data_IF_628620556397
#
_entry.id   IF_628620556397
#
_cell.length_a   1.000
_cell.length_b   1.000
_cell.length_c   1.000
_cell.angle_alpha   90.00
_cell.angle_beta   90.00
_cell.angle_gamma   90.00
#
_symmetry.space_group_name_H-M   'P 1'
#
loop_
_entity.id
_entity.type
_entity.pdbx_description
1 polymer ?
#
# COMPACT_ATOMS: atom_id res chain seq x y z
N UNK A 1 8.48 -5.08 -23.25
CA UNK A 1 8.02 -3.79 -22.50
C UNK A 1 8.82 -4.50 -20.86
N UNK A 2 10.12 -3.37 -20.60
CA UNK A 2 10.41 -2.91 -19.81
C UNK A 2 9.61 -2.23 -19.19
N UNK A 3 9.04 -2.15 -17.59
CA UNK A 3 8.35 -1.10 -16.78
C UNK A 3 9.47 -0.50 -15.98
N UNK A 4 11.07 -0.43 -16.56
CA UNK A 4 11.62 0.63 -15.82
C UNK A 4 12.08 1.12 -16.99
N UNK A 5 11.57 2.67 -17.01
CA UNK A 5 12.13 3.77 -17.87
C UNK A 5 12.32 5.26 -16.67
N UNK A 6 12.84 5.79 -17.37
CA UNK A 6 13.18 7.28 -16.66
C UNK A 6 11.71 7.62 -15.51
N UNK A 7 11.08 7.49 -15.66
CA UNK A 7 9.33 7.74 -15.00
C UNK A 7 8.34 6.69 -14.63
N UNK A 8 9.56 5.39 -14.83
CA UNK A 8 9.02 4.03 -14.16
C UNK A 8 9.77 3.85 -12.81
N UNK A 9 9.35 4.12 -11.49
CA UNK A 9 9.95 4.18 -10.30
C UNK A 9 9.95 2.57 -9.81
N UNK A 10 8.88 1.76 -10.22
CA UNK A 10 8.71 0.09 -9.76
C UNK A 10 9.12 -0.39 -10.72
N UNK A 11 9.83 -1.55 -9.73
CA UNK A 11 10.48 -2.95 -10.53
C UNK A 11 9.95 -3.94 -11.61
N UNK A 12 9.91 -3.74 -12.46
CA UNK A 12 9.51 -5.04 -13.82
C UNK A 12 9.42 -6.42 -12.78
N UNK A 13 9.53 -6.72 -11.49
CA UNK A 13 9.93 -7.97 -11.54
C UNK A 13 9.31 -8.14 -9.75
N UNK A 14 8.53 -8.41 -9.44
CA UNK A 14 8.20 -8.43 -7.70
C UNK A 14 9.07 -8.93 -7.09
N UNK A 15 9.52 -8.48 -6.33
CA UNK A 15 10.55 -9.27 -5.21
C UNK A 15 9.81 -9.21 -3.70
N UNK A 16 9.87 -10.03 -3.64
CA UNK A 16 9.04 -9.93 -1.92
C UNK A 16 10.73 -10.57 -0.72
N UNK A 17 10.20 -9.45 -0.06
CA UNK A 17 11.40 -10.06 1.54
C UNK A 17 10.67 -9.85 2.67
N UNK A 18 9.85 -8.86 3.03
CA UNK A 18 9.55 -9.13 4.06
C UNK A 18 7.94 -10.00 4.47
N UNK A 19 7.20 -9.52 3.25
CA UNK A 19 5.88 -10.74 2.52
C UNK A 19 6.40 -11.80 2.35
N UNK A 20 7.60 -12.68 2.02
CA UNK A 20 8.12 -13.84 1.21
C UNK A 20 7.25 -15.26 2.02
N UNK A 21 6.76 -15.59 1.15
CA UNK A 21 6.25 -16.89 2.20
C UNK A 21 7.01 -18.31 2.56
N UNK A 22 6.85 -19.22 3.06
CA UNK A 22 7.62 -20.40 3.44
C UNK A 22 7.72 -21.61 2.03
N UNK A 23 6.49 -21.11 1.35
CA UNK A 23 6.01 -21.54 -0.33
C UNK A 23 5.44 -20.70 -1.40
N UNK A 24 5.63 -20.28 -2.48
CA UNK A 24 5.13 -20.20 -3.08
C UNK A 24 3.50 -19.09 -2.69
N UNK A 25 2.74 -20.50 -2.57
CA UNK A 25 1.23 -20.36 -2.02
C UNK A 25 0.66 -19.20 -1.13
N UNK A 26 2.24 -19.49 0.05
CA UNK A 26 1.93 -18.55 1.24
C UNK A 26 2.17 -17.03 0.62
N UNK A 27 1.81 -16.21 1.63
CA UNK A 27 1.81 -14.75 1.74
C UNK A 27 1.86 -13.96 0.32
N UNK A 28 3.01 -13.44 -0.03
CA UNK A 28 3.01 -12.57 -1.37
C UNK A 28 2.56 -11.56 -1.26
N UNK A 29 1.61 -10.95 -2.75
CA UNK A 29 0.56 -9.72 -2.59
C UNK A 29 -0.72 -9.76 -1.21
N UNK A 30 -1.27 -10.90 -1.12
CA UNK A 30 -1.82 -10.25 0.28
C UNK A 30 -1.28 -9.84 1.53
N UNK A 31 0.05 -10.28 1.61
CA UNK A 31 0.81 -9.11 2.88
C UNK A 31 0.73 -8.58 2.35
N UNK A 32 1.76 -8.08 1.49
CA UNK A 32 2.44 -6.51 0.52
C UNK A 32 0.91 -5.71 0.58
N UNK A 33 -0.39 -6.06 0.76
CA UNK A 33 -1.62 -5.54 0.30
C UNK A 33 -1.80 -5.13 1.91
N UNK A 34 -1.97 -6.04 2.71
CA UNK A 34 -2.15 -5.62 4.09
C UNK A 34 -1.50 -4.88 4.75
N UNK A 35 -0.20 -4.57 4.48
CA UNK A 35 1.07 -3.65 4.82
C UNK A 35 0.92 -1.92 4.27
N UNK A 36 0.41 -2.02 3.13
CA UNK A 36 0.10 -1.04 2.39
C UNK A 36 -1.45 -0.60 2.93
N UNK A 37 -2.34 -1.05 3.08
CA UNK A 37 -3.43 -0.60 3.66
C UNK A 37 -3.23 -0.09 5.46
N UNK A 38 -2.45 -0.67 6.22
CA UNK A 38 -1.96 -0.06 7.08
C UNK A 38 -1.12 0.82 7.19
N UNK A 39 -0.23 0.99 6.67
CA UNK A 39 0.54 2.57 6.43
C UNK A 39 -0.42 3.68 5.72
N UNK A 40 -1.62 3.86 4.91
CA UNK A 40 -2.26 4.56 3.94
C UNK A 40 -2.79 4.98 5.42
N UNK A 41 -3.54 4.14 6.81
CA UNK A 41 -4.58 4.52 7.45
C UNK A 41 -3.62 5.47 8.21
N UNK A 42 -2.32 4.80 8.73
CA UNK A 42 -1.44 5.46 9.51
C UNK A 42 -0.88 7.06 9.18
N UNK A 43 -0.77 7.10 7.75
CA UNK A 43 -0.25 7.61 7.01
C UNK A 43 -1.38 9.03 7.22
N UNK A 44 -2.63 8.63 6.87
CA UNK A 44 -4.06 9.27 6.69
C UNK A 44 -3.88 10.29 8.01
N UNK A 45 -3.56 9.03 9.31
CA UNK A 45 -3.64 9.66 10.57
C UNK A 45 -2.63 11.26 11.04
N UNK A 46 -1.90 10.26 10.52
CA UNK A 46 -0.34 11.55 10.63
C UNK A 46 -0.41 12.95 9.61
N UNK A 47 -1.25 13.03 8.69
CA UNK A 47 -1.43 14.16 8.24
C UNK A 47 -2.38 14.75 8.58
N UNK A 48 -3.95 14.22 9.28
CA UNK A 48 -4.58 14.69 10.14
C UNK A 48 -4.00 15.52 11.28
N UNK A 49 -3.23 15.57 11.56
CA UNK A 49 -2.48 15.86 12.95
C UNK A 49 -1.79 17.14 12.86
N UNK A 50 -1.29 17.19 11.62
CA UNK A 50 -0.67 18.40 10.73
C UNK A 50 -1.60 19.61 10.22
N UNK A 51 -2.57 19.04 9.79
CA UNK A 51 -2.97 19.88 8.95
C UNK A 51 -4.96 20.33 9.92
N UNK A 52 -4.88 21.80 10.15
CA UNK A 52 -6.15 22.76 10.31
C UNK A 52 -6.86 22.54 9.73
N UNK A 53 -7.84 21.47 10.02
CA UNK A 53 -9.63 21.33 9.50
C UNK A 53 -9.64 20.89 8.03
N UNK A 54 -10.40 19.85 8.16
CA UNK A 54 -11.39 19.45 7.12
C UNK A 54 -11.39 17.91 6.95
N UNK A 55 -10.84 17.10 7.31
CA UNK A 55 -10.20 15.94 6.97
C UNK A 55 -11.65 14.63 7.16
N UNK A 56 -11.81 13.89 6.22
CA UNK A 56 -12.84 12.91 6.73
C UNK A 56 -11.89 11.90 6.62
N UNK A 57 -12.09 10.79 8.15
CA UNK A 57 -11.59 10.27 8.94
C UNK A 57 -11.54 8.70 7.92
N UNK A 58 -12.54 8.71 7.22
CA UNK A 58 -13.08 7.71 6.47
C UNK A 58 -12.79 7.28 5.25
N UNK A 59 -11.97 8.73 4.50
CA UNK A 59 -11.60 8.59 3.00
C UNK A 59 -10.95 7.19 2.84
N UNK A 60 -9.64 7.14 3.62
CA UNK A 60 -8.73 6.06 3.10
C UNK A 60 -9.68 4.64 3.34
N UNK A 61 -10.34 4.28 4.43
CA UNK A 61 -11.16 3.01 4.86
C UNK A 61 -12.31 2.97 3.82
N UNK A 62 -12.71 3.61 2.96
CA UNK A 62 -13.88 4.04 1.79
C UNK A 62 -12.74 2.85 0.63
N UNK A 63 -12.16 4.22 0.12
CA UNK A 63 -11.00 3.52 -0.69
C UNK A 63 -10.29 2.63 -0.79
N UNK A 64 -9.74 1.82 0.44
CA UNK A 64 -9.84 0.41 0.66
C UNK A 64 -10.74 -0.94 0.53
N UNK A 65 -11.57 -0.21 1.02
CA UNK A 65 -13.51 -1.00 0.76
C UNK A 65 -13.29 -1.37 -0.87
N UNK A 66 -13.83 -0.04 -1.41
CA UNK A 66 -13.93 0.16 -2.80
C UNK A 66 -12.70 -1.38 -3.76
N UNK A 67 -11.67 -0.95 -3.39
CA UNK A 67 -10.79 -1.59 -3.91
C UNK A 67 -10.78 -3.35 -4.55
N UNK A 68 -11.26 -3.39 -2.61
CA UNK A 68 -11.43 -4.67 -2.89
C UNK A 68 -12.06 -5.65 -3.61
#
# INVERSE_FOLDING_TARGET
DSLQDKDNYLPDVIKWESCLGSSPRFRGYPCGMWTLYHTLTVSAYNQNMGARHGHNPLEVLVAIRDYM
#
